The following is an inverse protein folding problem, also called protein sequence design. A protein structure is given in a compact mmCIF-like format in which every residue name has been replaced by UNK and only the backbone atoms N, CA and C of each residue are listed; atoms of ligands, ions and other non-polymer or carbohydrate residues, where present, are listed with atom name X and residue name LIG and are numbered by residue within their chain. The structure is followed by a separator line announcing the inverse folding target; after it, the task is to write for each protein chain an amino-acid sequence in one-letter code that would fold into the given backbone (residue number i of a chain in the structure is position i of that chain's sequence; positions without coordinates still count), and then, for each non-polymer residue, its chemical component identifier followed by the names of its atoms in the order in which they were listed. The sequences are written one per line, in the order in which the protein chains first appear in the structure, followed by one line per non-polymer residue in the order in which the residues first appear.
data_IF_650205760870
#
_entry.id   IF_650205760870
#
_cell.length_a   1.000
_cell.length_b   1.000
_cell.length_c   1.000
_cell.angle_alpha   90.00
_cell.angle_beta   90.00
_cell.angle_gamma   90.00
#
_symmetry.space_group_name_H-M   'P 1'
#
loop_
_entity.id
_entity.type
_entity.pdbx_description
1 polymer ?
#
# COMPACT_ATOMS: atom_id res chain seq x y z
N UNK A 1 24.15 -0.85 -2.19
CA UNK A 1 23.55 -2.64 -1.61
C UNK A 1 22.40 -2.61 -0.75
N UNK A 2 22.76 -1.39 0.42
CA UNK A 2 21.70 -1.42 1.59
C UNK A 2 20.41 -1.12 1.08
N UNK A 3 20.56 -0.02 0.01
CA UNK A 3 18.98 0.70 -0.87
C UNK A 3 18.55 -0.07 -1.54
N UNK A 4 18.99 -1.29 -1.78
CA UNK A 4 18.02 -2.57 -2.37
C UNK A 4 17.52 -3.29 -1.03
N UNK A 5 17.91 -3.39 -0.55
CA UNK A 5 17.79 -4.41 0.94
C UNK A 5 16.56 -3.88 1.41
N UNK A 6 16.53 -2.37 1.56
CA UNK A 6 15.54 -1.45 1.86
C UNK A 6 14.30 -1.31 1.45
N UNK A 7 14.65 -1.36 -0.01
CA UNK A 7 13.28 -1.44 -1.55
C UNK A 7 13.02 -2.47 -1.43
N UNK A 8 13.93 -3.85 -1.20
CA UNK A 8 12.67 -4.74 -1.11
C UNK A 8 11.67 -5.08 0.32
N UNK A 9 12.05 -4.85 1.52
CA UNK A 9 11.24 -4.49 2.42
C UNK A 9 10.06 -3.61 2.36
N UNK A 10 10.38 -2.73 1.51
CA UNK A 10 9.18 -1.54 1.63
C UNK A 10 8.06 -2.17 0.55
N UNK A 11 8.40 -2.39 -0.48
CA UNK A 11 7.87 -3.61 -1.32
C UNK A 11 7.34 -4.61 -1.44
N UNK A 12 8.02 -5.44 0.03
CA UNK A 12 6.69 -6.53 0.76
C UNK A 12 6.00 -5.99 1.28
N UNK A 13 5.98 -4.66 1.80
CA UNK A 13 4.98 -4.29 2.91
C UNK A 13 3.62 -3.19 1.64
N UNK A 14 4.59 -2.56 0.85
CA UNK A 14 3.23 -2.04 -0.23
C UNK A 14 2.60 -2.92 -0.61
N UNK A 15 3.54 -4.54 -1.09
CA UNK A 15 2.17 -5.43 -2.19
C UNK A 15 1.76 -5.94 -1.21
N UNK A 16 1.80 -6.30 0.02
CA UNK A 16 1.15 -6.62 1.64
C UNK A 16 -0.14 -5.37 1.44
N UNK A 17 0.20 -4.28 1.69
CA UNK A 17 -1.26 -4.11 1.65
C UNK A 17 -2.18 -3.77 0.48
N UNK A 18 -1.47 -3.41 -0.85
CA UNK A 18 -2.49 -3.43 -2.10
C UNK A 18 -2.82 -4.79 -1.95
N UNK A 19 -2.66 -5.91 -2.11
CA UNK A 19 -3.26 -6.97 -2.00
C UNK A 19 -3.97 -7.02 -0.95
N UNK A 20 -4.51 -6.14 -0.33
CA UNK A 20 -5.89 -6.00 0.80
C UNK A 20 -6.62 -4.88 0.44
N UNK A 21 -6.18 -4.59 -0.75
CA UNK A 21 -7.05 -3.40 -1.28
C UNK A 21 -6.89 -2.18 -0.85
N UNK A 22 -5.66 -2.04 0.19
CA UNK A 22 -5.48 -0.67 1.16
C UNK A 22 -4.22 -0.14 0.14
N UNK A 23 -4.18 1.58 -0.18
CA UNK A 23 -3.07 1.80 -0.42
C UNK A 23 -2.61 3.42 0.76
N UNK A 24 -1.71 3.62 0.67
CA UNK A 24 -0.51 4.42 1.95
C UNK A 24 -0.81 5.67 1.27
N UNK A 25 -0.87 6.27 0.30
CA UNK A 25 -0.69 7.73 -0.29
C UNK A 25 0.23 8.68 0.42
N UNK A 26 0.50 8.52 1.51
CA UNK A 26 1.57 9.64 2.15
C UNK A 26 2.67 8.66 2.24
N UNK A 27 3.47 7.87 1.24
CA UNK A 27 4.56 7.25 1.28
C UNK A 27 5.96 8.26 1.19
N UNK A 28 6.88 8.22 2.09
CA UNK A 28 7.56 9.21 2.22
C UNK A 28 9.03 8.60 3.12
N UNK A 29 10.22 9.11 2.91
CA UNK A 29 11.08 8.92 3.85
C UNK A 29 11.15 8.60 5.27
N UNK A 30 10.28 9.79 6.04
CA UNK A 30 9.71 10.19 7.26
C UNK A 30 8.68 8.83 7.92
N UNK A 31 8.12 8.65 6.88
CA UNK A 31 7.29 7.54 7.25
C UNK A 31 7.98 6.21 7.23
N UNK A 32 8.77 5.86 7.03
CA UNK A 32 9.61 4.91 7.06
C UNK A 32 10.74 4.96 8.28
N UNK A 33 10.33 3.75 9.03
CA UNK A 33 11.20 3.50 10.56
C UNK A 33 11.97 2.20 10.21
N UNK A 34 13.04 2.28 10.61
CA UNK A 34 14.10 1.34 11.25
C UNK A 34 14.04 0.71 12.60
N UNK A 35 14.22 -0.31 12.53
CA UNK A 35 14.62 -1.12 13.99
C UNK A 35 15.71 -1.23 14.35
N UNK A 36 15.99 -0.76 15.31
CA UNK A 36 17.57 -0.40 15.82
C UNK A 36 18.28 -1.61 15.58
N UNK A 37 17.70 -2.60 16.06
CA UNK A 37 18.52 -3.78 16.41
C UNK A 37 18.96 -4.77 14.80
N UNK A 38 18.26 -4.71 14.05
CA UNK A 38 18.26 -5.46 13.12
C UNK A 38 17.89 -5.16 11.44
N UNK A 39 17.78 -3.53 11.80
CA UNK A 39 17.43 -2.71 10.35
C UNK A 39 16.41 -2.80 9.47
N UNK A 40 15.08 -3.54 10.30
CA UNK A 40 14.36 -3.96 9.38
C UNK A 40 13.25 -2.31 9.31
N UNK A 41 12.51 -2.72 8.32
CA UNK A 41 11.51 -1.57 8.07
C UNK A 41 10.73 -1.50 8.67
N UNK A 42 9.37 -0.30 9.02
CA UNK A 42 8.41 -0.80 9.43
C UNK A 42 7.92 0.72 8.96
N UNK A 43 6.79 0.55 7.89
CA UNK A 43 5.87 1.85 7.29
C UNK A 43 5.21 1.99 8.21
N UNK A 44 4.99 3.47 8.78
CA UNK A 44 4.13 4.28 9.82
C UNK A 44 3.20 5.37 9.45
N UNK A 45 2.07 5.60 9.86
CA UNK A 45 0.98 6.50 9.47
C UNK A 45 0.62 6.37 8.14
N UNK A 46 -0.81 5.60 8.41
CA UNK A 46 -1.61 5.30 7.94
C UNK A 46 -3.10 6.52 7.93
N UNK A 47 -2.50 7.29 8.63
CA UNK A 47 -3.89 8.89 8.12
C UNK A 47 -3.99 8.70 7.40
N UNK A 48 -3.65 8.81 6.48
CA UNK A 48 -4.25 9.27 4.21
C UNK A 48 -4.40 7.89 3.92
N UNK A 49 -4.30 6.65 4.41
CA UNK A 49 -4.55 5.51 4.09
C UNK A 49 -5.74 5.70 3.53
N UNK A 50 -6.12 4.83 2.30
CA UNK A 50 -7.18 4.10 2.13
C UNK A 50 -7.62 3.40 1.42
N UNK A 51 -8.94 2.33 1.00
CA UNK A 51 -9.13 1.19 0.07
C UNK A 51 -10.00 1.74 -0.83
N UNK A 52 -8.91 0.69 -2.06
CA UNK A 52 -9.23 1.07 -3.37
C UNK A 52 -9.90 0.08 -4.28
N UNK A 53 -10.61 0.26 -5.39
CA UNK A 53 -11.28 -0.57 -6.18
C UNK A 53 -11.15 -0.52 -7.68
N UNK A 54 -11.18 -0.94 -8.34
CA UNK A 54 -11.23 -0.79 -10.01
C UNK A 54 -12.25 0.08 -10.35
N UNK A 55 -13.74 0.11 -9.44
CA UNK A 55 -14.50 1.37 -10.17
C UNK A 55 -14.95 2.59 -9.06
N UNK A 56 -13.73 2.32 -8.18
CA UNK A 56 -13.51 3.87 -7.47
C UNK A 56 -12.14 4.27 -7.98
N UNK A 57 -12.55 6.22 -8.15
CA UNK A 57 -11.42 6.97 -8.53
C UNK A 57 -11.61 7.72 -7.30
N UNK A 58 -10.57 8.11 -6.80
CA UNK A 58 -9.56 8.90 -5.45
C UNK A 58 -9.77 10.26 -6.82
N UNK A 59 -10.02 11.42 -5.59
CA UNK A 59 -9.82 12.43 -6.56
C UNK A 59 -9.34 13.80 -5.55
N UNK A 60 -9.22 13.01 -4.49
CA UNK A 60 -8.47 14.53 -3.31
C UNK A 60 -6.94 14.65 -3.37
N UNK A 61 -6.34 15.35 -3.34
CA UNK A 61 -4.77 15.73 -3.38
C UNK A 61 -4.49 15.77 -1.92
N UNK A 62 -3.49 14.60 -1.33
CA UNK A 62 -3.39 14.46 -0.28
C UNK A 62 -1.74 13.76 -0.39
N UNK A 63 -1.02 14.10 1.18
CA UNK A 63 0.30 13.84 1.43
C UNK A 63 0.92 15.51 0.85
N UNK A 64 2.81 14.94 0.85
CA UNK A 64 3.76 15.75 0.78
C UNK A 64 4.11 15.91 -0.83
N UNK A 65 4.02 17.12 -1.14
CA UNK A 65 4.04 17.56 -2.76
C UNK A 65 5.51 16.97 -3.39
N UNK A 66 6.33 17.01 -2.61
CA UNK A 66 7.79 16.17 -3.13
C UNK A 66 7.37 14.73 -3.53
N UNK A 67 6.92 13.86 -3.32
CA UNK A 67 6.53 12.70 -3.11
C UNK A 67 5.00 12.36 -4.10
N UNK A 68 4.09 13.43 -4.26
CA UNK A 68 3.06 13.16 -4.79
C UNK A 68 3.40 13.31 -6.81
N UNK A 69 2.27 12.31 -7.43
CA UNK A 69 2.68 11.92 -8.03
C UNK A 69 1.89 13.08 -9.33
N UNK A 70 2.03 13.06 -10.82
CA UNK A 70 1.73 14.38 -11.57
C UNK A 70 0.29 14.54 -11.67
N UNK A 71 -0.35 13.24 -11.77
CA UNK A 71 -2.05 13.18 -11.47
C UNK A 71 -2.76 13.80 -10.49
N UNK A 72 -2.22 13.85 -9.20
CA UNK A 72 -2.25 14.47 -8.46
C UNK A 72 -2.54 15.70 -7.91
N UNK A 73 -0.88 16.18 -8.23
CA UNK A 73 -0.88 17.65 -9.00
C UNK A 73 -2.26 18.40 -9.79
N UNK A 74 -2.36 17.16 -10.79
CA UNK A 74 -3.63 18.13 -11.65
C UNK A 74 -4.93 17.95 -11.23
N UNK A 75 -4.99 17.27 -10.04
CA UNK A 75 -6.51 16.80 -9.98
C UNK A 75 -7.36 15.67 -10.30
N UNK A 76 -6.24 15.32 -11.01
CA UNK A 76 -7.38 14.01 -11.64
C UNK A 76 -7.75 12.91 -10.69
N UNK A 77 -8.47 12.20 -11.45
CA UNK A 77 -8.87 10.99 -11.09
C UNK A 77 -8.20 10.19 -11.02
N UNK A 78 -7.61 9.27 -9.96
CA UNK A 78 -6.72 8.31 -10.25
C UNK A 78 -7.25 6.90 -8.80
N UNK A 79 -6.89 5.59 -9.18
CA UNK A 79 -6.93 4.22 -8.62
C UNK A 79 -6.61 4.49 -7.08
N UNK A 80 -5.34 4.65 -7.11
CA UNK A 80 -4.34 4.51 -5.78
C UNK A 80 -2.90 3.89 -6.15
N UNK A 81 -2.89 2.92 -6.66
CA UNK A 81 -1.80 2.16 -5.62
C UNK A 81 -0.78 2.77 -7.04
N UNK A 82 -0.94 3.48 -8.08
CA UNK A 82 0.06 4.28 -8.77
C UNK A 82 0.69 5.00 -7.96
N UNK A 83 0.38 5.81 -7.01
CA UNK A 83 0.46 7.03 -6.07
C UNK A 83 1.42 6.70 -5.34
N UNK A 84 1.31 5.17 -4.60
CA UNK A 84 2.40 4.74 -3.90
C UNK A 84 3.54 4.48 -4.42
N UNK A 85 3.70 4.03 -5.78
CA UNK A 85 4.54 3.34 -6.94
C UNK A 85 5.60 4.26 -7.18
N UNK A 86 4.81 5.39 -7.62
CA UNK A 86 5.72 7.03 -7.44
C UNK A 86 6.04 7.40 -6.68
N UNK A 87 5.65 7.41 -5.08
CA UNK A 87 6.24 7.56 -4.27
C UNK A 87 7.40 6.78 -3.63
N UNK A 88 7.17 5.46 -4.01
CA UNK A 88 8.41 4.48 -3.72
C UNK A 88 9.13 4.85 -4.84
N UNK A 89 8.93 5.43 -5.66
CA UNK A 89 10.28 5.93 -6.88
C UNK A 89 11.07 7.05 -6.02
N UNK A 90 10.78 8.08 -5.31
CA UNK A 90 10.98 8.86 -5.04
C UNK A 90 11.88 8.60 -3.76
N UNK A 91 11.48 7.52 -3.03
CA UNK A 91 11.62 6.97 -1.97
C UNK A 91 13.14 6.15 -2.11
N UNK A 92 13.10 5.36 -3.17
CA UNK A 92 14.56 4.53 -3.79
C UNK A 92 15.16 5.68 -4.36
N UNK A 93 15.10 6.94 -4.96
CA UNK A 93 15.88 7.90 -5.80
C UNK A 93 16.33 8.43 -4.48
N UNK A 94 16.13 8.98 -3.97
CA UNK A 94 16.41 9.69 -2.17
C UNK A 94 17.53 8.45 -1.82
N UNK A 95 17.04 7.32 -1.15
CA UNK A 95 18.13 6.08 -0.79
C UNK A 95 18.99 6.09 -1.93
N UNK A 96 19.44 6.20 -2.93
CA UNK A 96 20.59 5.84 -4.17
C UNK A 96 21.22 7.33 -4.38
N UNK A 97 20.63 8.40 -4.35
CA UNK A 97 21.10 9.57 -4.04
C UNK A 97 21.82 10.66 -3.66
N UNK A 98 20.58 10.37 -2.60
CA UNK A 98 20.46 11.60 -1.17
C UNK A 98 20.31 12.70 -1.45
N UNK A 99 19.20 13.11 -2.65
CA UNK A 99 18.72 13.52 -2.64
C UNK A 99 17.27 13.57 -3.43
N UNK A 100 16.03 14.54 -3.38
CA UNK A 100 15.34 14.33 -3.89
C UNK A 100 15.40 14.77 -5.11
N UNK A 101 14.49 13.97 -6.07
CA UNK A 101 14.25 14.05 -8.00
C UNK A 101 14.08 15.03 -8.46
N UNK A 102 12.91 16.00 -7.29
CA UNK A 102 12.48 17.42 -8.08
C UNK A 102 12.45 18.05 -6.81
N UNK A 103 13.65 19.12 -7.64
CA UNK A 103 13.66 20.45 -6.49
C UNK A 103 13.60 21.80 -7.33
N UNK A 104 13.42 22.93 -6.01
CA UNK A 104 13.28 24.10 -7.21
C UNK A 104 13.39 25.00 -6.09
N UNK A 105 13.14 26.39 -6.89
CA UNK A 105 13.29 27.64 -5.39
C UNK A 105 11.92 28.21 -6.05
N UNK A 106 10.79 27.56 -6.06
CA UNK A 106 9.38 27.94 -5.91
C UNK A 106 8.56 26.86 -6.21
N UNK A 107 7.42 26.66 -5.57
CA UNK A 107 6.45 25.33 -5.91
C UNK A 107 6.04 24.91 -7.12
N UNK A 108 6.15 25.98 -8.02
CA UNK A 108 5.93 26.27 -9.76
C UNK A 108 6.61 25.47 -9.83
N UNK A 109 7.94 25.71 -9.92
CA UNK A 109 9.25 24.90 -10.27
C UNK A 109 9.16 23.52 -10.23
N UNK A 110 8.91 23.04 -8.62
CA UNK A 110 9.02 21.85 -8.51
C UNK A 110 7.88 20.87 -9.33
N UNK A 111 6.71 21.87 -8.96
CA UNK A 111 5.51 21.36 -9.96
C UNK A 111 5.95 20.74 -11.51
N UNK A 112 6.43 21.74 -12.40
CA UNK A 112 6.87 21.73 -13.41
C UNK A 112 7.99 20.63 -13.65
N UNK A 113 8.83 20.41 -13.07
CA UNK A 113 9.76 18.90 -12.60
C UNK A 113 8.96 17.78 -12.52
N UNK A 114 8.30 17.76 -11.99
CA UNK A 114 7.42 16.80 -11.52
C UNK A 114 6.47 16.34 -12.91
N UNK A 115 5.93 16.83 -13.81
CA UNK A 115 5.09 16.73 -14.57
C UNK A 115 5.89 16.31 -15.90
N UNK A 116 7.48 17.00 -15.90
CA UNK A 116 8.45 16.50 -16.89
C UNK A 116 8.76 15.12 -16.87
N UNK A 117 8.57 14.68 -15.59
CA UNK A 117 9.37 13.49 -15.00
C UNK A 117 10.69 12.95 -15.69
N UNK A 118 11.64 13.75 -15.75
CA UNK A 118 12.96 13.43 -16.10
C UNK A 118 14.50 14.51 -14.96
N UNK A 119 14.00 13.55 -13.70
CA UNK A 119 15.06 13.63 -12.84
C UNK A 119 16.50 13.84 -13.24
N UNK A 120 17.06 14.24 -12.62
CA UNK A 120 18.91 14.14 -12.66
C UNK A 120 19.42 12.64 -12.24
N UNK A 121 20.17 12.37 -13.00
CA UNK A 121 20.83 10.43 -12.34
C UNK A 121 22.69 10.51 -12.54
N UNK A 122 23.07 11.38 -11.85
CA UNK A 122 24.61 11.08 -11.58
C UNK A 122 25.44 9.35 -12.20
N UNK A 123 26.34 9.84 -12.42
CA UNK A 123 27.37 8.99 -13.14
C UNK A 123 27.27 7.29 -12.23
N UNK A 124 26.90 7.27 -10.88
CA UNK A 124 26.96 6.29 -9.71
C UNK A 124 26.27 5.59 -9.81
N UNK A 125 25.19 6.27 -10.38
CA UNK A 125 23.90 5.66 -10.48
C UNK A 125 23.85 4.25 -11.71
N UNK A 126 23.86 3.39 -11.10
CA UNK A 126 23.58 1.38 -12.26
C UNK A 126 22.67 1.91 -13.02
N UNK A 127 22.86 1.70 -14.24
CA UNK A 127 21.97 1.46 -15.38
C UNK A 127 20.49 0.66 -15.02
N UNK A 128 21.03 -0.40 -14.27
CA UNK A 128 19.83 -1.36 -13.86
C UNK A 128 18.75 -0.52 -12.87
N UNK A 129 19.08 0.87 -11.77
CA UNK A 129 18.42 1.37 -11.09
C UNK A 129 17.49 2.52 -12.01
N UNK A 130 18.31 3.38 -13.03
CA UNK A 130 18.08 4.05 -14.15
C UNK A 130 16.78 3.65 -14.56
N UNK A 131 16.70 2.37 -15.31
CA UNK A 131 15.81 2.12 -16.26
C UNK A 131 14.87 1.73 -15.25
N UNK A 132 14.86 1.16 -13.87
CA UNK A 132 13.81 1.21 -13.00
C UNK A 132 12.79 2.19 -12.76
N UNK A 133 13.66 3.42 -12.46
CA UNK A 133 13.35 4.64 -11.98
C UNK A 133 12.29 5.33 -13.06
N UNK A 134 13.17 5.06 -14.50
CA UNK A 134 12.49 5.85 -15.67
C UNK A 134 11.15 4.76 -15.80
N UNK A 135 11.02 3.89 -15.54
CA UNK A 135 9.49 3.44 -15.34
C UNK A 135 8.84 3.47 -14.45
N UNK A 136 9.19 3.80 -12.96
CA UNK A 136 8.03 4.28 -11.94
C UNK A 136 7.61 6.17 -12.53
N UNK A 137 8.89 6.70 -13.02
CA UNK A 137 8.45 8.06 -13.63
C UNK A 137 8.18 8.37 -14.67
N UNK A 138 6.79 7.50 -14.86
CA UNK A 138 6.04 7.77 -16.22
C UNK A 138 4.85 8.84 -15.81
N UNK A 139 4.79 9.82 -17.20
CA UNK A 139 3.53 10.10 -16.85
C UNK A 139 2.15 10.23 -18.16
N UNK A 140 2.73 9.96 -19.39
CA UNK A 140 1.85 9.77 -20.26
C UNK A 140 1.57 8.29 -20.56
N UNK A 141 2.60 7.15 -20.30
CA UNK A 141 2.56 5.58 -20.38
C UNK A 141 1.84 5.29 -19.02
N UNK A 142 1.20 3.68 -19.17
CA UNK A 142 1.19 3.72 -18.22
C UNK A 142 2.42 3.09 -17.15
N UNK A 143 2.37 3.63 -15.89
CA UNK A 143 3.47 3.29 -14.93
C UNK A 143 3.69 1.53 -14.75
N UNK A 144 4.30 1.39 -14.80
CA UNK A 144 4.82 0.41 -14.09
C UNK A 144 3.94 -0.29 -12.96
N UNK A 145 3.53 -1.74 -12.66
CA UNK A 145 3.21 -2.18 -11.74
C UNK A 145 4.07 -2.89 -10.81
N UNK A 146 3.56 -2.94 -9.38
CA UNK A 146 4.03 -3.45 -8.22
C UNK A 146 4.60 -4.83 -8.45
N UNK A 147 3.62 -6.15 -9.29
CA UNK A 147 4.17 -6.77 -10.13
C UNK A 147 5.76 -6.72 -10.43
N UNK A 148 5.65 -6.12 -11.69
CA UNK A 148 6.84 -5.78 -12.36
C UNK A 148 8.18 -5.42 -11.51
N UNK A 149 7.68 -4.25 -10.70
CA UNK A 149 8.86 -3.54 -10.25
C UNK A 149 9.51 -5.08 -9.10
N UNK A 150 8.65 -5.58 -8.36
CA UNK A 150 9.39 -6.79 -7.72
C UNK A 150 10.43 -8.15 -8.69
N UNK A 151 10.17 -7.90 -9.41
CA UNK A 151 10.80 -8.84 -10.64
C UNK A 151 11.74 -7.89 -11.34
N UNK A 152 11.73 -6.75 -10.95
CA UNK A 152 13.20 -5.78 -11.81
C UNK A 152 14.23 -6.37 -11.95
N UNK A 153 14.99 -6.25 -12.23
CA UNK A 153 16.36 -6.93 -12.24
C UNK A 153 17.33 -6.29 -11.10
N UNK A 154 16.85 -4.52 -11.03
CA UNK A 154 17.96 -3.82 -10.16
C UNK A 154 17.11 -4.75 -8.65
N UNK A 155 16.16 -4.91 -8.06
CA UNK A 155 15.60 -5.16 -7.35
C UNK A 155 16.57 -6.63 -6.83
N UNK A 156 16.21 -7.61 -7.65
CA UNK A 156 16.50 -9.36 -7.59
C UNK A 156 17.97 -9.19 -7.40
N UNK A 157 19.12 -8.44 -8.09
CA UNK A 157 20.25 -8.79 -7.62
C UNK A 157 21.21 -8.78 -6.51
N UNK A 158 21.98 -10.06 -6.75
CA UNK A 158 22.33 -10.41 -5.89
C UNK A 158 21.10 -11.15 -4.92
N UNK A 159 20.02 -11.41 -5.23
CA UNK A 159 18.99 -12.45 -4.04
C UNK A 159 18.81 -13.37 -4.72
N UNK A 160 18.70 -14.59 -4.37
CA UNK A 160 18.60 -15.62 -4.75
C UNK A 160 17.11 -16.49 -4.79
N UNK A 161 15.99 -15.68 -3.79
CA UNK A 161 14.66 -15.42 -3.75
C UNK A 161 13.90 -14.12 -4.50
N UNK A 162 12.51 -14.00 -4.70
CA UNK A 162 11.49 -13.34 -4.54
C UNK A 162 11.82 -12.74 -3.47
N UNK A 163 11.15 -11.80 -3.48
CA UNK A 163 10.23 -10.52 -2.39
C UNK A 163 9.21 -11.77 -1.53
N UNK A 164 9.57 -12.15 -0.58
CA UNK A 164 8.12 -12.79 -0.18
C UNK A 164 6.76 -11.55 -0.20
N UNK A 165 5.77 -12.27 0.17
CA UNK A 165 4.98 -10.95 0.49
C UNK A 165 4.36 -12.09 1.95
N UNK A 166 4.43 -11.18 3.05
CA UNK A 166 3.76 -12.49 3.97
C UNK A 166 2.20 -12.52 4.19
N UNK A 167 1.81 -12.41 3.02
CA UNK A 167 0.25 -12.36 3.11
C UNK A 167 0.11 -14.24 3.32
N UNK A 168 -0.76 -14.39 4.12
CA UNK A 168 -1.16 -15.80 4.14
C UNK A 168 -2.22 -16.34 2.82
N UNK A 169 -1.96 -17.82 2.54
CA UNK A 169 -2.59 -18.10 2.02
C UNK A 169 -3.85 -18.05 2.33
N UNK A 170 -4.64 -17.22 1.19
CA UNK A 170 -6.50 -17.00 1.62
C UNK A 170 -7.34 -17.70 0.86
N UNK A 171 -7.95 -18.92 1.36
CA UNK A 171 -8.87 -19.61 0.45
C UNK A 171 -10.23 -18.69 0.18
N UNK A 172 -10.80 -19.19 -0.86
CA UNK A 172 -11.72 -18.36 -1.48
C UNK A 172 -13.00 -18.42 -0.37
N UNK A 173 -13.75 -16.97 -0.48
CA UNK A 173 -15.25 -16.80 0.35
C UNK A 173 -16.33 -17.66 -0.39
N UNK A 174 -17.05 -18.48 0.19
CA UNK A 174 -18.39 -18.73 0.12
C UNK A 174 -19.29 -18.16 1.02
N UNK A 175 -20.49 -18.53 0.29
CA UNK A 175 -21.59 -17.76 0.90
C UNK A 175 -21.70 -18.65 2.57
N UNK A 176 -20.92 -19.40 3.00
CA UNK A 176 -20.74 -19.57 4.72
C UNK A 176 -20.34 -18.87 5.06
N UNK A 177 -20.28 -17.40 5.58
CA UNK A 177 -19.20 -16.57 6.20
C UNK A 177 -19.22 -16.75 7.64
N UNK A 178 -18.13 -16.64 8.31
CA UNK A 178 -18.18 -16.36 9.91
C UNK A 178 -19.32 -15.15 10.48
N UNK A 179 -19.95 -15.50 11.36
CA UNK A 179 -21.11 -14.65 11.77
C UNK A 179 -20.02 -13.72 13.08
N UNK A 180 -19.53 -13.94 13.78
CA UNK A 180 -18.91 -12.98 14.54
C UNK A 180 -18.04 -12.27 13.75
N UNK A 181 -17.31 -12.47 12.96
CA UNK A 181 -16.86 -11.62 11.92
C UNK A 181 -17.67 -10.70 11.11
N UNK A 182 -18.66 -11.16 10.22
CA UNK A 182 -20.07 -10.69 10.24
C UNK A 182 -20.32 -9.44 10.75
N UNK A 183 -20.86 -9.64 11.94
CA UNK A 183 -21.58 -8.58 12.98
C UNK A 183 -20.21 -7.73 13.52
N UNK A 184 -18.98 -8.08 13.49
CA UNK A 184 -18.01 -6.44 13.69
C UNK A 184 -17.88 -6.26 12.36
N UNK A 185 -18.11 -6.65 11.23
CA UNK A 185 -17.61 -5.20 10.18
C UNK A 185 -19.66 -4.71 9.92
N UNK A 186 -20.64 -5.30 10.33
CA UNK A 186 -21.82 -4.41 10.53
C UNK A 186 -21.41 -3.44 11.73
N UNK A 187 -21.14 -3.78 12.47
CA UNK A 187 -20.54 -2.52 13.46
C UNK A 187 -19.78 -1.37 13.47
N UNK A 188 -18.81 -2.04 12.19
CA UNK A 188 -17.82 -0.77 11.79
C UNK A 188 -18.30 -0.08 10.62
N UNK A 189 -18.92 -0.47 9.38
CA UNK A 189 -19.23 0.04 8.30
C UNK A 189 -20.81 -0.16 7.92
N UNK A 190 -21.42 -0.60 8.57
CA UNK A 190 -22.71 -0.53 8.84
C UNK A 190 -23.78 -1.60 8.45
N UNK A 191 -24.84 -1.96 8.43
CA UNK A 191 -25.79 -2.78 8.20
C UNK A 191 -26.47 -3.31 7.22
N UNK A 192 -26.05 -2.88 6.22
CA UNK A 192 -25.42 -3.35 4.51
C UNK A 192 -24.32 -4.06 4.05
N UNK A 193 -23.50 -4.51 5.00
CA UNK A 193 -22.01 -4.80 4.63
C UNK A 193 -22.14 -6.27 4.42
N UNK A 194 -22.98 -6.74 5.05
CA UNK A 194 -23.06 -8.23 4.72
C UNK A 194 -23.82 -8.65 3.23
N UNK A 195 -24.58 -8.02 2.97
CA UNK A 195 -25.45 -8.32 1.71
C UNK A 195 -24.93 -8.00 0.79
N UNK A 196 -24.06 -7.08 0.78
CA UNK A 196 -22.74 -6.63 -0.40
C UNK A 196 -21.28 -7.53 -0.06
N UNK A 197 -20.89 -7.95 0.66
CA UNK A 197 -19.93 -9.25 1.13
C UNK A 197 -20.79 -10.17 -0.06
N UNK A 198 -21.55 -10.69 0.89
CA UNK A 198 -22.29 -11.71 0.42
C UNK A 198 -22.57 -11.97 -1.62
N UNK A 199 -23.20 -10.94 -1.75
CA UNK A 199 -23.35 -10.75 -3.32
C UNK A 199 -21.74 -10.63 -4.29
N UNK A 200 -20.72 -9.95 -3.34
CA UNK A 200 -19.52 -10.48 -3.94
C UNK A 200 -19.18 -11.67 -4.34
N UNK A 201 -18.74 -12.16 -3.16
CA UNK A 201 -18.48 -13.79 -3.27
C UNK A 201 -19.19 -14.71 -3.73
N UNK A 202 -20.74 -14.47 -4.42
CA UNK A 202 -21.57 -14.96 -4.98
C UNK A 202 -21.43 -14.71 -6.35
N UNK A 203 -20.74 -14.19 -6.78
CA UNK A 203 -20.56 -13.42 -8.30
C UNK A 203 -19.26 -14.43 -8.97
N UNK A 204 -19.92 -14.74 -10.17
CA UNK A 204 -18.97 -15.23 -11.32
C UNK A 204 -17.59 -14.32 -11.54
N UNK A 205 -17.56 -13.20 -11.38
CA UNK A 205 -16.74 -12.23 -11.51
C UNK A 205 -15.43 -13.06 -10.07
N UNK A 206 -15.93 -12.82 -8.91
CA UNK A 206 -15.02 -13.74 -7.90
C UNK A 206 -14.32 -14.76 -7.48
N UNK A 207 -14.96 -16.00 -8.26
CA UNK A 207 -14.99 -17.07 -8.65
C UNK A 207 -13.32 -17.43 -9.49
N UNK A 208 -13.86 -16.91 -10.69
CA UNK A 208 -12.97 -17.06 -11.86
C UNK A 208 -11.47 -16.14 -11.25
N UNK A 209 -11.98 -14.98 -10.63
CA UNK A 209 -10.50 -14.02 -10.18
C UNK A 209 -10.04 -15.05 -9.15
N UNK A 210 -10.64 -15.37 -7.96
CA UNK A 210 -9.57 -15.93 -7.19
C UNK A 210 -9.43 -17.53 -7.61
N UNK A 211 -9.97 -18.31 -8.12
CA UNK A 211 -8.95 -19.58 -8.98
C UNK A 211 -8.04 -19.30 -9.93
N UNK A 212 -7.91 -18.17 -10.29
CA UNK A 212 -6.21 -18.00 -11.48
C UNK A 212 -5.70 -17.73 -10.27
N UNK A 213 -6.30 -16.80 -9.31
CA UNK A 213 -5.35 -16.21 -8.55
C UNK A 213 -4.42 -17.45 -7.68
N UNK A 214 -5.24 -18.55 -7.02
CA UNK A 214 -4.92 -19.40 -6.44
C UNK A 214 -4.24 -20.64 -7.52
N UNK A 215 -3.90 -20.66 -8.91
CA UNK A 215 -3.57 -21.79 -9.46
C UNK A 215 -2.64 -20.99 -9.98
N UNK A 216 -2.39 -19.97 -10.16
CA UNK A 216 -0.86 -19.20 -10.00
C UNK A 216 0.10 -19.34 -9.39
N UNK A 217 -0.77 -18.72 -8.06
CA UNK A 217 0.75 -19.18 -7.04
C UNK A 217 0.79 -20.51 -6.54
N UNK A 218 0.24 -21.36 -6.71
CA UNK A 218 0.09 -22.92 -6.95
C UNK A 218 1.33 -23.42 -7.93
N UNK A 219 1.60 -22.38 -8.81
CA UNK A 219 2.59 -22.53 -10.14
C UNK A 219 1.74 -23.10 -11.01
N UNK A 220 0.41 -23.37 -11.08
CA UNK A 220 0.02 -24.09 -12.54
C UNK A 220 -0.80 -23.21 -13.80
N UNK A 221 -0.69 -23.66 -14.85
CA UNK A 221 -1.15 -22.85 -15.85
C UNK A 221 -2.81 -22.86 -15.62
N UNK A 222 -3.05 -21.73 -15.50
CA UNK A 222 -4.76 -21.27 -15.52
C UNK A 222 -5.46 -21.06 -16.65
N UNK A 223 -6.84 -21.66 -16.83
CA UNK A 223 -7.62 -21.24 -17.86
C UNK A 223 -8.32 -19.97 -18.19
N UNK A 224 -7.61 -19.02 -17.50
CA UNK A 224 -7.78 -17.69 -17.48
C UNK A 224 -6.46 -16.90 -17.41
N UNK A 225 -5.62 -17.69 -18.29
CA UNK A 225 -4.50 -16.97 -18.89
C UNK A 225 -4.48 -16.30 -19.35
N UNK A 226 -5.27 -16.48 -20.44
CA UNK A 226 -5.51 -16.14 -21.87
C UNK A 226 -5.96 -13.84 -21.71
N UNK A 227 -7.08 -14.22 -20.28
CA UNK A 227 -7.27 -13.10 -19.73
C UNK A 227 -6.57 -11.98 -18.77
N UNK A 228 -5.69 -12.85 -18.06
CA UNK A 228 -4.72 -12.02 -16.96
C UNK A 228 -3.41 -12.46 -17.05
N UNK A 229 -3.05 -13.20 -18.25
CA UNK A 229 -1.51 -13.76 -18.07
C UNK A 229 -0.86 -14.67 -17.11
N UNK A 230 -0.03 -14.27 -16.32
CA UNK A 230 0.22 -14.94 -15.18
C UNK A 230 0.70 -13.80 -13.91
N UNK A 231 -0.25 -13.04 -14.23
CA UNK A 231 -0.33 -11.79 -12.76
C UNK A 231 -1.50 -12.37 -12.15
N UNK A 232 -1.04 -12.48 -10.80
CA UNK A 232 -1.96 -12.66 -9.68
C UNK A 232 -2.40 -11.24 -8.99
N UNK A 233 -1.87 -9.99 -9.49
CA UNK A 233 -1.51 -8.80 -8.82
C UNK A 233 -3.13 -7.74 -8.63
N UNK A 234 -3.73 -6.62 -7.58
CA UNK A 234 -5.14 -6.23 -7.90
C UNK A 234 -5.20 -5.59 -8.24
N UNK A 235 -4.30 -4.72 -9.54
CA UNK A 235 -4.26 -4.18 -10.77
C UNK A 235 -4.74 -4.58 -12.06
N UNK A 236 -4.57 -6.32 -12.07
CA UNK A 236 -4.55 -7.10 -12.85
C UNK A 236 -5.85 -8.18 -12.87
N UNK A 237 -5.72 -8.67 -11.32
CA UNK A 237 -7.15 -9.01 -11.32
C UNK A 237 -7.88 -8.77 -9.97
N UNK A 238 -8.52 -7.73 -10.05
CA UNK A 238 -8.87 -7.05 -9.24
C UNK A 238 -10.47 -7.43 -8.35
N UNK A 239 -10.92 -8.33 -9.12
CA UNK A 239 -12.21 -8.89 -8.47
C UNK A 239 -11.93 -10.29 -7.27
N UNK A 240 -10.34 -10.58 -7.01
CA UNK A 240 -10.09 -11.66 -6.31
C UNK A 240 -9.92 -10.54 -5.06
N UNK A 241 -9.18 -9.58 -4.98
CA UNK A 241 -8.81 -8.86 -4.51
C UNK A 241 -9.84 -7.38 -3.70
N UNK A 242 -11.15 -8.07 -3.74
CA UNK A 242 -12.48 -6.80 -3.46
C UNK A 242 -12.12 -6.44 -1.79
N UNK A 243 -12.18 -4.81 -1.72
CA UNK A 243 -12.05 -4.33 -0.33
C UNK A 243 -12.44 -5.32 0.63
N UNK A 244 -14.36 -5.30 0.61
CA UNK A 244 -14.94 -5.83 1.55
C UNK A 244 -14.20 -7.28 1.62
N UNK A 245 -13.92 -8.09 0.97
CA UNK A 245 -12.56 -9.30 1.24
C UNK A 245 -12.06 -8.89 1.96
N UNK A 246 -11.31 -8.55 1.43
CA UNK A 246 -10.04 -7.80 2.57
C UNK A 246 -10.11 -7.51 3.82
N UNK A 247 -11.15 -6.54 4.20
CA UNK A 247 -11.65 -6.22 5.27
C UNK A 247 -11.92 -8.10 6.05
N UNK A 248 -12.89 -8.56 5.36
CA UNK A 248 -13.21 -9.82 5.92
C UNK A 248 -11.90 -10.67 6.30
N UNK A 249 -10.86 -11.18 6.02
CA UNK A 249 -9.58 -11.63 6.03
C UNK A 249 -8.63 -11.22 7.14
N UNK A 250 -8.49 -9.83 6.95
CA UNK A 250 -8.23 -8.96 7.90
C UNK A 250 -9.00 -8.91 9.64
N UNK A 251 -10.07 -9.19 9.34
CA UNK A 251 -10.51 -9.20 10.84
C UNK A 251 -10.38 -10.67 11.37
N UNK A 252 -10.59 -11.51 10.19
CA UNK A 252 -10.44 -12.99 10.77
C UNK A 252 -9.04 -13.54 10.97
N UNK A 253 -8.42 -12.82 10.25
CA UNK A 253 -6.49 -12.89 11.06
C UNK A 253 -6.86 -12.24 12.26
N UNK A 254 -7.21 -10.91 12.67
CA UNK A 254 -6.96 -10.39 14.45
C UNK A 254 -7.68 -11.77 14.88
N UNK A 255 -9.20 -11.82 14.65
CA UNK A 255 -9.39 -12.66 15.57
C UNK A 255 -8.82 -14.18 15.62
N UNK A 256 -8.11 -14.80 14.90
CA UNK A 256 -7.59 -15.71 14.90
C UNK A 256 -5.82 -15.85 15.48
N UNK A 257 -5.49 -14.54 15.69
CA UNK A 257 -4.41 -13.73 16.35
C UNK A 257 -4.91 -14.00 17.99
N UNK A 258 -5.72 -13.17 18.37
CA UNK A 258 -6.37 -13.34 19.15
C UNK A 258 -6.34 -14.56 20.13
N UNK A 259 -7.01 -15.53 19.24
CA UNK A 259 -7.49 -16.81 19.73
C UNK A 259 -6.07 -17.56 20.18
N UNK A 260 -5.41 -17.51 19.28
CA UNK A 260 -3.93 -17.92 19.77
C UNK A 260 -3.06 -17.66 20.75
N UNK A 261 -3.41 -16.13 21.44
CA UNK A 261 -2.45 -15.28 22.48
C UNK A 261 -3.40 -16.35 23.46
N UNK A 262 -4.82 -15.93 22.90
CA UNK A 262 -5.11 -16.33 24.76
C UNK A 262 -5.24 -18.12 25.25
N UNK A 263 -4.91 -19.28 24.13
CA UNK A 263 -5.36 -20.80 24.91
C UNK A 263 -3.98 -21.41 24.24
N UNK A 264 -2.84 -21.62 25.28
CA UNK A 264 -1.50 -23.06 24.86
C UNK A 264 -2.14 -23.92 25.18
N UNK A 265 -3.40 -24.61 25.46
CA UNK A 265 -4.04 -25.88 25.81
C UNK A 265 -5.56 -26.08 26.49
N UNK A 266 -6.18 -25.87 25.46
CA UNK A 266 -7.81 -26.45 25.44
C UNK A 266 -8.70 -25.74 26.97
N UNK A 267 -10.16 -26.06 26.61
CA UNK A 267 -11.32 -25.62 26.07
C UNK A 267 -12.46 -24.92 26.20
N UNK A 268 -12.53 -24.44 25.23
CA UNK A 268 -14.41 -23.68 25.56
C UNK A 268 -14.95 -22.81 26.67
N UNK A 269 -15.12 -21.63 26.44
CA UNK A 269 -16.33 -21.28 26.25
C UNK A 269 -15.86 -19.21 27.17
N UNK A 270 -16.56 -18.77 26.00
CA UNK A 270 -17.38 -17.26 26.27
C UNK A 270 -17.25 -16.15 27.41
N UNK A 271 -16.68 -15.24 26.87
CA UNK A 271 -17.23 -14.15 27.09
C UNK A 271 -16.90 -12.92 26.13
N UNK A 272 -17.49 -12.33 25.41
CA UNK A 272 -16.90 -10.84 24.61
C UNK A 272 -17.45 -9.98 25.08
N UNK A 273 -16.63 -8.78 25.98
CA UNK A 273 -16.41 -7.70 26.31
C UNK A 273 -15.14 -7.28 27.34
N UNK A 274 -14.16 -7.06 26.64
CA UNK A 274 -12.88 -6.10 26.63
C UNK A 274 -12.01 -6.47 26.12
N UNK A 275 -11.07 -5.39 25.10
CA UNK A 275 -10.26 -5.69 23.99
C UNK A 275 -8.83 -5.75 25.14
N UNK A 276 -8.41 -6.47 25.23
CA UNK A 276 -7.50 -6.61 25.94
C UNK A 276 -5.64 -5.75 24.84
N UNK A 277 -5.32 -4.68 25.51
CA UNK A 277 -4.07 -4.62 24.82
C UNK A 277 -3.51 -5.37 24.63
N UNK A 278 -2.60 -5.46 23.68
CA UNK A 278 -1.48 -6.67 23.10
C UNK A 278 -0.60 -6.25 24.25
N UNK A 279 0.37 -7.68 24.28
CA UNK A 279 1.92 -7.31 25.06
C UNK A 279 2.62 -6.41 24.48
N UNK A 280 3.28 -5.52 25.25
CA UNK A 280 4.18 -4.75 24.56
C UNK A 280 5.13 -4.98 24.53
N UNK A 281 6.17 -5.29 23.19
CA UNK A 281 7.08 -5.79 22.65
C UNK A 281 8.52 -4.59 23.19
N UNK A 282 9.25 -5.37 23.87
CA UNK A 282 10.26 -4.56 24.59
C UNK A 282 10.64 -3.18 23.81
N UNK A 283 10.74 -2.11 23.77
CA UNK A 283 10.63 -0.89 23.38
C UNK A 283 11.60 -0.90 21.93
N UNK A 284 10.84 -1.39 20.93
CA UNK A 284 11.36 -1.05 19.73
C UNK A 284 11.68 0.38 19.46
N UNK A 285 13.40 0.74 19.51
CA UNK A 285 13.70 2.17 18.92
C UNK A 285 13.78 2.53 17.79
N UNK A 286 12.71 3.08 17.18
CA UNK A 286 12.55 3.50 16.17
C UNK A 286 13.40 4.43 15.27
N UNK A 287 13.93 4.31 14.61
CA UNK A 287 14.81 5.39 13.51
C UNK A 287 14.48 6.15 12.29
N UNK A 288 14.17 7.23 12.27
CA UNK A 288 13.57 7.38 10.74
C UNK A 288 14.29 7.09 9.85
N UNK A 289 14.22 6.28 8.49
CA UNK A 289 14.98 6.42 7.55
C UNK A 289 15.56 7.46 6.70
N UNK A 290 15.41 8.62 6.83
CA UNK A 290 15.61 9.91 6.88
C UNK A 290 16.96 10.64 7.49
N UNK A 291 17.22 10.11 9.16
CA UNK A 291 18.83 10.27 9.58
C UNK A 291 19.73 8.98 9.17
N UNK A 292 19.46 8.23 8.62
CA UNK A 292 20.43 7.34 7.55
C UNK A 292 20.73 8.13 6.23
N UNK A 293 19.88 8.38 5.52
CA UNK A 293 20.30 9.17 4.78
C UNK A 293 21.33 10.26 4.76
N UNK A 294 20.56 10.96 5.48
CA UNK A 294 21.00 11.95 5.67
C UNK A 294 23.05 11.83 6.30
N UNK A 295 23.26 10.94 7.12
CA UNK A 295 24.64 10.48 7.57
C UNK A 295 25.63 10.65 6.68
N UNK A 296 25.35 9.07 5.87
CA UNK A 296 25.76 9.04 4.32
C UNK A 296 26.00 10.03 3.55
N UNK A 297 25.54 11.58 3.81
CA UNK A 297 26.12 12.11 2.92
C UNK A 297 26.69 13.18 3.59
N UNK A 298 27.05 13.37 4.81
CA UNK A 298 28.07 14.28 5.83
C UNK A 298 29.37 13.67 5.58
N UNK A 299 29.64 12.16 5.51
CA UNK A 299 30.78 11.51 4.96
C UNK A 299 31.66 11.94 3.25
N UNK A 300 30.43 12.62 2.41
CA UNK A 300 30.97 12.62 1.07
C UNK A 300 31.04 13.77 0.46
N UNK A 301 30.37 14.71 1.09
CA UNK A 301 30.69 15.77 0.62
C UNK A 301 30.09 17.38 1.96
N UNK A 302 30.87 18.56 1.72
CA UNK A 302 30.76 19.62 3.11
C UNK A 302 29.60 20.42 2.11
N UNK A 303 28.52 20.18 1.88
CA UNK A 303 27.48 21.15 1.75
C UNK A 303 26.07 20.73 2.35
N UNK A 304 25.86 21.07 4.16
CA UNK A 304 24.88 21.11 4.68
C UNK A 304 23.64 21.79 4.25
N UNK A 305 22.67 20.70 3.16
CA UNK A 305 21.84 21.72 2.66
C UNK A 305 20.56 20.59 3.76
N UNK A 306 20.05 21.77 4.75
CA UNK A 306 18.89 21.86 5.60
C UNK A 306 17.78 22.47 4.36
N UNK A 307 16.58 21.80 4.05
CA UNK A 307 15.21 21.77 3.71
C UNK A 307 14.25 20.85 4.41
N UNK A 308 13.89 21.54 5.43
CA UNK A 308 12.60 20.86 5.74
C UNK A 308 11.30 20.67 4.61
N UNK A 309 10.95 19.17 4.76
CA UNK A 309 10.41 19.24 3.11
C UNK A 309 8.77 18.47 4.06
N UNK A 310 8.74 19.15 5.00
CA UNK A 310 7.61 18.09 6.00
C UNK A 310 6.68 19.09 6.31
N UNK A 311 6.51 20.24 5.44
CA UNK A 311 5.52 21.78 6.08
C UNK A 311 4.67 22.16 4.98
N UNK A 312 3.61 21.20 4.13
CA UNK A 312 3.05 21.77 3.34
C UNK A 312 1.69 20.55 3.42
N UNK A 313 1.28 20.56 4.17
CA UNK A 313 -0.04 19.95 4.75
C UNK A 313 -1.26 21.28 4.16
N UNK A 314 -1.85 21.00 3.32
CA UNK A 314 -3.10 21.82 2.94
C UNK A 314 -4.55 20.94 3.04
N UNK A 315 -5.55 21.64 4.20
CA UNK A 315 -6.86 21.43 4.69
C UNK A 315 -8.03 21.21 3.08
N UNK A 316 -8.29 20.46 3.60
CA UNK A 316 -9.76 19.66 2.66
C UNK A 316 -11.13 20.85 2.48
N UNK A 317 -10.92 20.91 1.72
CA UNK A 317 -12.72 21.71 0.72
C UNK A 317 -13.49 20.42 0.38
N UNK A 318 -14.43 20.51 0.62
CA UNK A 318 -15.33 19.37 0.04
C UNK A 318 -16.39 20.71 -0.90
N UNK A 319 -16.79 19.71 -2.21
CA UNK A 319 -17.93 20.21 -3.12
C UNK A 319 -18.53 18.72 -3.62
N UNK A 320 -19.86 19.27 -3.69
CA UNK A 320 -20.84 17.82 -3.82
C UNK A 320 -21.16 18.45 -5.57
N UNK A 321 -21.56 16.52 -5.66
CA UNK A 321 -23.43 16.34 -6.68
C UNK A 321 -23.01 16.61 -8.53
N UNK A 322 -23.51 15.53 -8.53
CA UNK A 322 -24.19 15.47 -10.46
C UNK A 322 -23.86 14.02 -11.29
N UNK A 323 -25.23 13.84 -11.65
CA UNK A 323 -25.29 12.05 -11.64
C UNK A 323 -25.69 11.35 -12.79
N UNK A 324 -24.44 10.10 -13.34
CA UNK A 324 -25.84 8.81 -13.24
C UNK A 324 -24.52 7.92 -13.78
N UNK A 325 -25.53 6.84 -13.32
CA UNK A 325 -25.79 5.49 -13.82
C UNK A 325 -24.08 4.66 -14.37
N UNK A 326 -24.61 3.21 -13.62
CA UNK A 326 -23.68 2.13 -14.03
C UNK A 326 -23.84 1.37 -12.16
N UNK A 327 -25.03 0.71 -12.86
CA UNK A 327 -25.39 -0.46 -11.52
C UNK A 327 -24.44 -1.63 -10.96
N UNK A 328 -24.07 -1.51 -9.68
CA UNK A 328 -23.71 -1.63 -8.65
C UNK A 328 -23.37 -1.15 -7.87
N UNK A 329 -24.09 -0.12 -6.98
CA UNK A 329 -23.58 1.14 -6.16
C UNK A 329 -23.31 0.27 -4.81
N UNK A 330 -22.00 0.39 -4.27
CA UNK A 330 -21.99 0.51 -2.90
C UNK A 330 -21.85 1.65 -2.97
N UNK A 331 -22.32 2.43 -1.88
CA UNK A 331 -22.20 4.26 -1.88
C UNK A 331 -20.91 4.47 -1.55
N UNK A 332 -20.35 5.31 -1.88
CA UNK A 332 -18.95 6.13 -1.97
C UNK A 332 -18.90 6.16 -0.17
N UNK A 333 -19.93 6.26 0.58
CA UNK A 333 -19.68 6.80 2.27
C UNK A 333 -19.02 5.46 2.75
N UNK A 334 -19.44 4.07 2.24
CA UNK A 334 -18.37 2.97 3.43
C UNK A 334 -17.18 2.89 3.00
N UNK A 335 -16.57 3.55 2.17
CA UNK A 335 -15.07 3.84 1.67
C UNK A 335 -14.80 5.58 2.19
N UNK A 336 -15.68 6.48 2.63
CA UNK A 336 -15.01 7.55 2.51
C UNK A 336 -15.50 7.98 4.28
N UNK A 337 -15.16 7.14 5.40
CA UNK A 337 -14.81 7.38 6.64
C UNK A 337 -14.16 8.84 6.72
N UNK A 338 -14.55 9.12 7.91
CA UNK A 338 -13.94 10.75 7.82
C UNK A 338 -12.39 10.04 8.74
N UNK A 339 -11.40 10.84 8.14
CA UNK A 339 -9.71 10.43 8.38
C UNK A 339 -9.24 10.04 8.92
N UNK A 340 -9.86 10.39 10.52
CA UNK A 340 -9.75 10.29 11.85
C UNK A 340 -10.29 9.04 12.21
N UNK A 341 -10.98 8.50 12.05
CA UNK A 341 -12.19 7.58 12.81
C UNK A 341 -11.84 5.79 12.54
N UNK A 342 -11.85 5.74 11.12
CA UNK A 342 -11.63 4.13 10.97
C UNK A 342 -10.29 4.20 10.53
N UNK A 343 -9.26 4.16 9.95
CA UNK A 343 -8.15 4.45 9.81
C UNK A 343 -7.02 4.28 10.54
N UNK A 344 -7.72 4.43 11.86
CA UNK A 344 -6.98 4.47 13.21
C UNK A 344 -7.56 2.68 14.24
N UNK A 345 -8.67 2.64 13.84
CA UNK A 345 -9.17 1.29 14.27
C UNK A 345 -9.04 -0.02 13.29
N UNK A 346 -8.70 0.03 12.73
CA UNK A 346 -8.39 -1.28 11.75
C UNK A 346 -6.61 -1.85 11.57
N UNK A 347 -5.91 -0.28 11.42
CA UNK A 347 -4.84 -0.42 11.94
C UNK A 347 -3.61 -0.46 12.63
N UNK A 348 -4.37 -0.04 14.01
CA UNK A 348 -3.50 0.45 15.10
C UNK A 348 -3.36 -1.18 15.72
N UNK A 349 -4.17 -2.47 15.18
CA UNK A 349 -3.47 -3.74 15.35
C UNK A 349 -2.54 -4.60 14.18
N UNK A 350 -2.53 -3.97 13.08
CA UNK A 350 -1.61 -4.49 12.16
C UNK A 350 -0.01 -4.41 13.00
N UNK A 351 0.37 -4.58 14.22
CA UNK A 351 1.76 -4.97 14.08
C UNK A 351 2.39 -5.97 13.03
N UNK A 352 3.08 -5.67 11.97
CA UNK A 352 3.73 -6.11 10.79
C UNK A 352 4.48 -6.13 11.24
#
# INVERSE_FOLDING_TARGET
PESRRFSRQILSALDYMHRNSITHRDLKVENIMLDRYHQNIKIIDFGLSSMFAPDLLLNTFCGSIYFAAPEVLLGEPYQGPELDVWSLGVVIYVMVIGRIPYDGHTLADVQRKIMRADPDYPPHVSSDCKDLLCRIFTVRRERIKMFDIMRHPWINKHYASPIENYLPKREPLYSLLDLDILETMESIFGSDIKQKLEAVVSSEAYHAATSHVLMVQDGHESPYSNLWGSYDDPQTVPSAYHPLCAVYYLLAEKYSNYVAHQVPDSPISTSLLSLPQSPVEPDEILVSLDTLVHTNNNASNNESFGVDYSNSESDNGSLSDGPNLGDIGIPHHIFTAPACACSTRIFINLDI
#
